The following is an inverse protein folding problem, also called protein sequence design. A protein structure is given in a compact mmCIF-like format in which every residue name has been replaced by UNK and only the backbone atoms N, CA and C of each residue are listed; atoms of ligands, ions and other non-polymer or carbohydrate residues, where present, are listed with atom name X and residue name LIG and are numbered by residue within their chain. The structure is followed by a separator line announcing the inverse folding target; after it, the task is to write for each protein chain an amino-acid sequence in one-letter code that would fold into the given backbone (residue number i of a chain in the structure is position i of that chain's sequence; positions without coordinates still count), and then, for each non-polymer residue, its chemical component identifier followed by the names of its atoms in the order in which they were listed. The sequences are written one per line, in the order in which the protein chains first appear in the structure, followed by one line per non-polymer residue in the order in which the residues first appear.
data_IF_707254056047
#
_entry.id   IF_707254056047
#
_cell.length_a   1.000
_cell.length_b   1.000
_cell.length_c   1.000
_cell.angle_alpha   90.00
_cell.angle_beta   90.00
_cell.angle_gamma   90.00
#
_symmetry.space_group_name_H-M   'P 1'
#
loop_
_entity.id
_entity.type
_entity.pdbx_description
1 polymer ?
#
# COMPACT_ATOMS: atom_id res chain seq x y z
N UNK A 1 9.66 -13.60 -17.60
CA UNK A 1 10.43 -12.79 -16.56
C UNK A 1 9.64 -12.46 -15.84
N UNK A 2 9.86 -12.98 -14.77
CA UNK A 2 9.07 -12.73 -13.68
C UNK A 2 9.52 -11.47 -12.77
N UNK A 3 9.99 -10.64 -12.83
CA UNK A 3 10.42 -9.51 -12.21
C UNK A 3 9.59 -9.19 -11.21
N UNK A 4 9.83 -9.48 -10.21
CA UNK A 4 9.62 -9.07 -8.75
C UNK A 4 9.43 -7.04 -8.64
N UNK A 5 8.12 -6.59 -8.46
CA UNK A 5 8.20 -4.92 -8.02
C UNK A 5 9.17 -4.59 -7.39
N UNK A 6 9.85 -5.06 -6.41
CA UNK A 6 10.87 -4.59 -5.74
C UNK A 6 11.97 -4.39 -6.43
N UNK A 7 12.66 -5.22 -7.68
CA UNK A 7 13.59 -4.88 -8.60
C UNK A 7 13.64 -4.24 -9.46
N UNK A 8 12.24 -3.63 -9.97
CA UNK A 8 12.09 -2.81 -10.75
C UNK A 8 11.67 -1.58 -10.13
N UNK A 9 11.25 -1.49 -8.90
CA UNK A 9 11.16 -0.13 -8.53
C UNK A 9 12.82 0.24 -7.91
N UNK A 10 13.39 -0.26 -7.40
CA UNK A 10 14.98 -0.13 -7.18
C UNK A 10 16.00 0.15 -8.31
N UNK A 11 15.83 -0.14 -9.42
CA UNK A 11 16.72 -0.04 -10.62
C UNK A 11 16.09 1.12 -11.76
N UNK A 12 14.93 1.01 -11.38
CA UNK A 12 14.37 2.04 -13.11
C UNK A 12 13.49 3.03 -12.71
N UNK A 13 13.11 3.34 -11.37
CA UNK A 13 13.07 4.64 -10.77
C UNK A 13 13.56 5.67 -10.20
N UNK A 14 14.20 6.84 -10.81
CA UNK A 14 14.88 7.60 -10.06
C UNK A 14 14.57 7.81 -8.65
N UNK A 15 15.69 8.42 -7.57
CA UNK A 15 15.10 8.80 -6.35
C UNK A 15 14.28 9.95 -6.55
N UNK A 16 13.42 10.64 -5.32
CA UNK A 16 12.83 11.97 -5.83
C UNK A 16 11.57 11.79 -7.00
N UNK A 17 11.38 10.76 -7.30
CA UNK A 17 10.91 11.69 -9.34
C UNK A 17 9.51 11.39 -8.94
N UNK A 18 9.02 10.50 -7.58
CA UNK A 18 7.19 9.89 -7.77
C UNK A 18 6.35 11.25 -6.97
N UNK A 19 5.52 11.83 -7.49
CA UNK A 19 4.01 12.45 -6.54
C UNK A 19 3.44 11.65 -5.81
N UNK A 20 3.67 10.80 -6.21
CA UNK A 20 2.94 9.56 -5.44
C UNK A 20 2.57 8.19 -5.48
N UNK A 21 2.40 7.04 -4.74
CA UNK A 21 2.18 5.53 -5.05
C UNK A 21 1.27 5.12 -4.91
N UNK A 22 0.29 4.12 -5.71
CA UNK A 22 -1.03 3.69 -5.64
C UNK A 22 -1.00 2.31 -5.78
N UNK A 23 -1.40 1.64 -4.19
CA UNK A 23 -1.32 0.18 -4.02
C UNK A 23 -2.13 -0.59 -3.47
N UNK A 24 -3.32 -1.01 -4.51
CA UNK A 24 -4.86 -1.42 -4.30
C UNK A 24 -4.95 -3.21 -4.27
N UNK A 25 -5.61 -3.52 -3.51
CA UNK A 25 -5.72 -5.23 -3.26
C UNK A 25 -4.11 -5.70 -3.41
N UNK A 26 -3.41 -4.88 -3.00
CA UNK A 26 -2.24 -6.13 -2.39
C UNK A 26 -2.52 -7.78 -2.16
N UNK A 27 -2.12 -8.89 -2.48
CA UNK A 27 -2.36 -10.19 -1.59
C UNK A 27 -2.60 -10.39 -0.81
N UNK A 28 -2.88 -10.42 0.09
CA UNK A 28 -3.49 -10.53 1.61
C UNK A 28 -2.29 -11.51 2.33
N UNK A 29 -2.29 -12.45 1.76
CA UNK A 29 -1.58 -13.85 2.62
C UNK A 29 -2.09 -14.01 3.46
N UNK A 30 -3.31 -14.42 3.54
CA UNK A 30 -4.18 -15.01 4.91
C UNK A 30 -3.31 -15.46 5.87
N UNK A 31 -2.31 -16.91 5.43
CA UNK A 31 -2.29 -18.09 6.23
C UNK A 31 -0.81 -17.21 7.07
N UNK A 32 -0.60 -17.00 7.89
CA UNK A 32 0.40 -16.26 9.04
C UNK A 32 2.06 -17.08 8.09
N UNK A 33 2.14 -18.26 7.89
CA UNK A 33 3.25 -18.89 7.15
C UNK A 33 3.47 -18.01 5.85
N UNK A 34 2.69 -16.98 5.58
CA UNK A 34 3.25 -16.74 3.93
C UNK A 34 2.75 -15.39 4.37
N UNK A 35 3.00 -14.76 5.43
CA UNK A 35 3.14 -12.88 5.96
C UNK A 35 4.20 -12.55 5.03
N UNK A 36 5.12 -13.16 4.99
CA UNK A 36 6.52 -12.75 4.93
C UNK A 36 6.40 -12.34 2.94
N UNK A 37 5.47 -12.40 2.14
CA UNK A 37 5.31 -12.58 1.07
C UNK A 37 4.22 -11.25 0.85
N UNK A 38 4.06 -10.67 2.03
CA UNK A 38 3.32 -9.46 1.72
C UNK A 38 4.23 -8.34 1.48
N UNK A 39 3.92 -7.53 0.25
CA UNK A 39 4.77 -6.62 -0.08
C UNK A 39 4.62 -5.97 0.62
N UNK A 40 3.98 -4.81 1.48
CA UNK A 40 4.25 -4.32 2.21
C UNK A 40 4.74 -4.81 3.47
N UNK A 41 6.56 -4.04 3.49
CA UNK A 41 7.13 -4.11 4.78
C UNK A 41 8.10 -3.22 5.11
N UNK A 42 8.60 -3.38 5.40
CA UNK A 42 9.81 -2.21 6.42
C UNK A 42 10.55 -1.69 5.17
N UNK A 43 11.21 -2.74 4.14
CA UNK A 43 12.15 -2.33 3.41
C UNK A 43 11.58 -1.91 2.46
N UNK A 44 10.05 -2.05 1.50
CA UNK A 44 9.57 -1.64 0.83
C UNK A 44 9.06 -0.56 1.02
N UNK A 45 8.32 -0.16 1.99
CA UNK A 45 8.24 1.45 2.81
C UNK A 45 9.20 2.33 2.80
N UNK A 46 10.67 1.51 3.38
CA UNK A 46 11.42 2.53 3.16
C UNK A 46 12.27 2.90 1.72
N UNK A 47 12.24 1.76 0.56
CA UNK A 47 12.53 2.13 -0.96
C UNK A 47 11.13 3.10 -1.63
N UNK A 48 10.08 2.67 -0.88
CA UNK A 48 8.68 4.09 -1.65
C UNK A 48 9.52 5.27 -1.23
N UNK A 49 9.93 5.50 -0.11
CA UNK A 49 10.06 6.75 0.71
C UNK A 49 11.39 7.21 -0.51
N UNK A 50 12.43 6.50 -0.70
CA UNK A 50 13.20 6.98 -1.54
C UNK A 50 12.74 7.70 -2.60
N UNK A 51 11.99 7.16 -3.50
CA UNK A 51 11.39 7.34 -4.93
C UNK A 51 10.49 8.35 -4.81
N UNK A 52 9.88 8.88 -3.46
CA UNK A 52 8.64 9.75 -3.59
C UNK A 52 9.01 10.92 -3.20
N UNK A 53 8.72 12.62 -3.92
CA UNK A 53 9.43 13.11 -3.58
C UNK A 53 8.50 14.02 -2.27
N UNK A 54 9.32 15.30 -1.61
CA UNK A 54 9.32 15.28 -0.11
C UNK A 54 7.35 15.66 -0.41
N UNK A 55 6.50 15.32 0.60
CA UNK A 55 5.01 15.33 -0.12
C UNK A 55 4.23 14.65 -0.55
N UNK A 56 5.01 13.92 -1.39
CA UNK A 56 4.49 12.52 -1.96
C UNK A 56 3.43 11.63 -1.25
N UNK A 57 2.62 11.37 -1.97
CA UNK A 57 1.48 10.40 -1.15
C UNK A 57 1.73 8.83 -1.64
N UNK A 58 1.71 8.29 -0.64
CA UNK A 58 1.32 6.49 -0.48
C UNK A 58 -0.37 6.31 -0.89
N UNK A 59 -0.71 6.16 -0.97
CA UNK A 59 -1.89 5.43 -1.35
C UNK A 59 -2.11 3.83 -1.29
N UNK A 60 -3.03 3.56 -0.38
CA UNK A 60 -2.92 2.26 -0.16
C UNK A 60 -4.57 1.77 0.23
N UNK A 61 -5.09 0.61 -0.77
CA UNK A 61 -6.34 -0.08 0.10
C UNK A 61 -6.55 -2.20 0.12
N UNK A 62 -6.77 -1.91 0.94
CA UNK A 62 -7.08 -3.59 1.39
C UNK A 62 -8.27 -3.72 1.82
N UNK A 63 -9.27 -5.27 1.30
CA UNK A 63 -10.26 -5.74 1.56
C UNK A 63 -10.40 -7.02 3.00
N UNK A 64 -8.81 -6.32 3.38
CA UNK A 64 -8.34 -7.48 4.07
C UNK A 64 -8.13 -7.02 5.58
N UNK A 65 -9.04 -6.98 6.67
CA UNK A 65 -8.70 -6.07 8.03
C UNK A 65 -7.63 -6.48 8.94
N UNK A 66 -6.93 -7.71 8.71
CA UNK A 66 -5.27 -7.93 9.49
C UNK A 66 -4.46 -7.69 8.73
N UNK A 67 -4.38 -7.10 7.21
CA UNK A 67 -3.78 -6.49 6.35
C UNK A 67 -3.58 -5.50 6.43
N UNK A 68 -4.52 -4.55 6.70
CA UNK A 68 -4.57 -3.33 6.96
C UNK A 68 -4.30 -2.98 8.72
N UNK A 69 -4.66 -3.59 9.50
CA UNK A 69 -3.48 -3.46 10.52
C UNK A 69 -2.45 -3.82 10.54
N UNK A 70 -1.73 -4.95 10.13
CA UNK A 70 0.02 -4.87 9.71
C UNK A 70 0.44 -3.72 8.85
N UNK A 71 -0.41 -3.33 8.02
CA UNK A 71 0.33 -1.43 7.08
C UNK A 71 0.03 -0.99 8.50
N UNK A 72 -0.86 -0.50 9.17
CA UNK A 72 -0.36 1.33 9.71
C UNK A 72 0.80 0.16 11.33
N UNK A 73 0.87 -0.78 11.34
CA UNK A 73 1.98 -1.21 12.65
C UNK A 73 3.27 -1.20 11.89
N UNK A 74 3.67 -1.41 10.40
CA UNK A 74 4.66 -0.78 9.92
C UNK A 74 4.56 0.57 9.28
N UNK A 75 3.61 1.51 9.13
CA UNK A 75 3.84 2.73 8.97
C UNK A 75 4.24 3.53 10.22
N UNK A 76 3.80 2.52 11.36
CA UNK A 76 3.84 3.45 12.68
C UNK A 76 4.87 3.26 13.02
N UNK A 77 6.16 2.61 12.80
CA UNK A 77 7.49 2.12 13.10
C UNK A 77 8.19 2.95 12.16
N UNK A 78 8.01 3.59 11.38
CA UNK A 78 8.54 4.32 10.12
C UNK A 78 8.66 5.97 10.51
N UNK A 79 9.48 6.86 10.34
CA UNK A 79 9.57 8.42 10.86
C UNK A 79 9.57 9.06 9.15
N UNK A 80 9.42 8.19 8.26
CA UNK A 80 9.55 8.83 7.10
C UNK A 80 8.63 9.49 6.74
N UNK A 81 7.24 9.20 7.29
CA UNK A 81 5.56 8.88 6.77
C UNK A 81 4.85 9.62 7.99
N UNK A 82 3.69 10.11 7.79
CA UNK A 82 2.71 10.56 8.18
C UNK A 82 1.47 9.94 8.02
N UNK A 83 0.37 9.88 8.68
CA UNK A 83 -0.84 9.35 7.51
C UNK A 83 -1.64 7.97 8.37
N UNK A 84 -2.59 7.68 7.87
CA UNK A 84 -3.29 6.46 8.86
C UNK A 84 -4.68 6.03 7.81
N UNK A 85 -5.40 5.45 8.17
CA UNK A 85 -6.41 5.41 7.82
C UNK A 85 -7.20 6.56 7.28
N UNK A 86 -8.28 6.55 6.06
CA UNK A 86 -8.96 7.56 5.19
C UNK A 86 -9.60 7.44 4.83
N UNK A 87 -10.80 7.91 4.52
CA UNK A 87 -12.45 7.83 4.10
C UNK A 87 -11.64 8.05 2.45
N UNK A 88 -12.44 7.11 2.24
CA UNK A 88 -12.62 6.19 0.28
C UNK A 88 -12.64 7.78 -0.52
N UNK A 89 -11.26 7.76 -1.28
CA UNK A 89 -11.15 8.94 -2.14
C UNK A 89 -12.60 9.30 -3.20
N UNK A 90 -12.61 9.81 -3.17
CA UNK A 90 -13.61 10.24 -4.60
C UNK A 90 -13.41 9.20 -6.15
N UNK A 91 -11.65 9.48 -6.33
CA UNK A 91 -11.33 9.47 -7.80
C UNK A 91 -10.48 7.96 -7.31
N UNK A 92 -10.58 7.73 -6.12
CA UNK A 92 -10.25 5.36 -6.61
C UNK A 92 -11.54 5.14 -7.27
N UNK A 93 -10.79 4.48 -8.23
CA UNK A 93 -11.84 3.73 -8.73
C UNK A 93 -12.68 2.62 -8.18
N UNK A 94 -13.81 2.90 -8.64
CA UNK A 94 -14.83 1.66 -8.04
C UNK A 94 -14.33 -0.07 -8.75
N UNK A 95 -13.73 -1.05 -7.86
CA UNK A 95 -13.41 -2.06 -8.26
C UNK A 95 -14.10 -3.44 -8.65
N UNK A 96 -14.11 -3.70 -9.41
CA UNK A 96 -15.18 -4.92 -10.17
C UNK A 96 -15.26 -6.07 -8.51
N UNK A 97 -15.00 -6.05 -7.35
CA UNK A 97 -14.88 -6.34 -6.67
C UNK A 97 -16.17 -6.02 -5.54
N UNK A 98 -16.37 -4.67 -5.60
CA UNK A 98 -17.11 -3.87 -4.92
C UNK A 98 -18.80 -4.11 -5.90
N UNK A 99 -18.94 -4.34 -6.97
CA UNK A 99 -19.70 -4.29 -7.66
C UNK A 99 -20.46 -5.48 -8.29
N UNK A 100 -20.02 -6.57 -7.76
CA UNK A 100 -20.91 -8.32 -8.07
C UNK A 100 -20.62 -8.91 -6.44
N UNK A 101 -21.19 -7.83 -5.09
CA UNK A 101 -20.30 -8.75 -4.11
C UNK A 101 -21.58 -8.22 -3.61
N UNK A 102 -22.89 -7.91 -3.40
CA UNK A 102 -23.78 -8.10 -2.01
C UNK A 102 -23.79 -9.37 -1.29
N UNK A 103 -22.47 -10.07 -1.36
CA UNK A 103 -22.53 -11.58 -0.89
C UNK A 103 -20.95 -10.73 -0.09
N UNK A 104 -21.41 -11.12 1.44
CA UNK A 104 -19.99 -10.59 2.21
C UNK A 104 -19.64 -9.14 2.43
N UNK A 105 -19.71 -8.81 3.73
CA UNK A 105 -19.47 -7.64 4.01
C UNK A 105 -17.94 -7.55 4.22
N UNK A 106 -17.38 -6.84 2.71
CA UNK A 106 -15.54 -6.78 2.35
C UNK A 106 -15.51 -5.61 2.87
N UNK A 107 -15.23 -5.05 3.88
CA UNK A 107 -14.81 -3.82 4.52
C UNK A 107 -13.97 -3.30 4.05
N UNK A 108 -13.56 -2.49 2.80
CA UNK A 108 -12.10 -1.98 2.27
C UNK A 108 -11.63 -0.91 3.20
N UNK A 109 -10.64 -1.30 3.43
CA UNK A 109 -9.76 -0.35 4.22
C UNK A 109 -8.57 0.99 3.45
N UNK A 110 -9.05 2.18 3.22
CA UNK A 110 -8.32 3.22 2.49
C UNK A 110 -7.30 3.75 3.64
N UNK A 111 -5.95 3.70 2.94
CA UNK A 111 -5.06 3.91 4.08
C UNK A 111 -3.70 5.05 3.11
N UNK A 112 -3.41 6.26 3.31
CA UNK A 112 -2.96 7.44 3.03
C UNK A 112 -1.52 7.82 3.69
N UNK A 113 -0.26 7.46 3.47
CA UNK A 113 0.69 7.92 4.01
C UNK A 113 1.72 9.15 2.93
N UNK A 114 1.87 10.48 3.69
CA UNK A 114 2.34 11.36 3.09
C UNK A 114 3.59 11.56 3.55
N UNK A 115 4.78 11.14 2.65
CA UNK A 115 6.36 11.61 3.13
C UNK A 115 6.38 12.45 3.44
N UNK A 116 7.70 12.80 4.31
CA UNK A 116 8.18 14.00 5.56
C UNK A 116 8.99 14.38 4.54
#
# INVERSE_FOLDING_TARGET
MDEDAHLIVGRMIPDVSLDGVHLFFPDPWPKTRHHKRRIINEAFINLMADKLKPNGIFNIATDWVPYAKSIEDTFSKSTRYAGGVVERPDWRPLTRFEGQGIRKDHQVTDLAYKKL
#
